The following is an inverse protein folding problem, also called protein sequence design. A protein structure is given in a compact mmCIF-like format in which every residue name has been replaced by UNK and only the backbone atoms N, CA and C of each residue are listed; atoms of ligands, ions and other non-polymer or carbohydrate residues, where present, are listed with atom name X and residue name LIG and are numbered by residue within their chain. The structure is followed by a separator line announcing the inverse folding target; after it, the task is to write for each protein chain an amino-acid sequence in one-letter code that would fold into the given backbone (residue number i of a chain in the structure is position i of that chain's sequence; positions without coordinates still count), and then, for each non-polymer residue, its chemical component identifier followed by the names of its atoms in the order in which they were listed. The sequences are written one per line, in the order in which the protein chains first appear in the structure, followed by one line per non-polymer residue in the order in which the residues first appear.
data_IF_852282255249
#
_entry.id   IF_852282255249
#
_cell.length_a   1.000
_cell.length_b   1.000
_cell.length_c   1.000
_cell.angle_alpha   90.00
_cell.angle_beta   90.00
_cell.angle_gamma   90.00
#
_symmetry.space_group_name_H-M   'P 1'
#
loop_
_entity.id
_entity.type
_entity.pdbx_description
1 polymer ?
#
# COMPACT_ATOMS: atom_id res chain seq x y z
N UNK A 1 29.53 -53.69 -23.06
CA UNK A 1 29.23 -52.34 -23.22
C UNK A 1 27.87 -51.54 -23.15
N UNK A 2 26.92 -52.48 -22.89
CA UNK A 2 25.17 -52.01 -22.88
C UNK A 2 24.77 -51.05 -21.65
N UNK A 3 25.16 -51.10 -20.45
CA UNK A 3 24.90 -50.16 -19.50
C UNK A 3 25.55 -48.97 -19.70
N UNK A 4 26.22 -48.49 -20.29
CA UNK A 4 26.23 -47.25 -20.26
C UNK A 4 25.49 -46.27 -21.65
N UNK A 5 25.04 -46.76 -22.60
CA UNK A 5 24.09 -46.30 -22.97
C UNK A 5 23.04 -45.77 -22.39
N UNK A 6 22.31 -47.16 -22.29
CA UNK A 6 21.19 -46.87 -21.33
C UNK A 6 20.90 -46.18 -20.16
N UNK A 7 21.94 -45.78 -19.66
CA UNK A 7 21.61 -44.30 -18.30
C UNK A 7 22.28 -42.54 -19.28
N UNK A 8 22.80 -42.45 -20.22
CA UNK A 8 22.60 -41.60 -21.17
C UNK A 8 21.33 -40.97 -21.82
N UNK A 9 20.50 -42.30 -22.08
CA UNK A 9 19.09 -42.16 -23.18
C UNK A 9 18.57 -41.56 -21.66
N UNK A 10 18.21 -42.45 -20.40
CA UNK A 10 17.46 -41.50 -19.71
C UNK A 10 17.42 -41.03 -18.89
N UNK A 11 19.03 -40.23 -18.95
CA UNK A 11 19.29 -38.56 -18.69
C UNK A 11 18.80 -37.39 -19.07
N UNK A 12 18.67 -37.94 -20.74
CA UNK A 12 17.91 -36.86 -21.66
C UNK A 12 16.56 -37.12 -21.62
N UNK A 13 16.05 -38.17 -21.54
CA UNK A 13 14.42 -38.03 -21.47
C UNK A 13 13.98 -37.28 -20.15
N UNK A 14 14.35 -37.42 -19.15
CA UNK A 14 14.38 -36.77 -17.52
C UNK A 14 14.45 -35.30 -18.13
N UNK A 15 16.07 -34.79 -18.51
CA UNK A 15 15.81 -33.60 -18.91
C UNK A 15 14.74 -32.56 -19.59
N UNK A 16 14.22 -33.34 -21.14
CA UNK A 16 13.37 -32.45 -21.70
C UNK A 16 11.70 -33.28 -21.22
N UNK A 17 11.63 -33.97 -20.08
CA UNK A 17 10.53 -33.63 -19.49
C UNK A 17 10.40 -32.69 -18.44
N UNK A 18 11.39 -32.63 -17.61
CA UNK A 18 11.70 -31.16 -16.75
C UNK A 18 11.66 -30.54 -17.38
N UNK A 19 12.15 -29.90 -18.99
CA UNK A 19 11.77 -29.05 -19.30
C UNK A 19 10.67 -28.14 -19.54
N UNK A 20 9.62 -29.71 -20.49
CA UNK A 20 8.15 -29.22 -20.83
C UNK A 20 7.29 -28.66 -19.98
N UNK A 21 7.97 -29.40 -17.90
CA UNK A 21 6.88 -29.75 -16.79
C UNK A 21 6.88 -27.61 -16.62
N UNK A 22 8.55 -27.44 -16.67
CA UNK A 22 8.66 -26.17 -15.95
C UNK A 22 7.89 -24.74 -17.02
N UNK A 23 8.47 -25.60 -18.53
CA UNK A 23 7.77 -24.48 -19.76
C UNK A 23 6.13 -24.01 -19.02
N UNK A 24 5.50 -25.43 -19.34
CA UNK A 24 4.37 -25.15 -18.61
C UNK A 24 3.80 -24.42 -17.14
N UNK A 25 4.21 -24.40 -16.41
CA UNK A 25 4.38 -23.61 -15.35
C UNK A 25 4.94 -22.40 -15.79
N UNK A 26 6.03 -22.06 -15.94
CA UNK A 26 6.44 -20.61 -16.49
C UNK A 26 5.23 -19.78 -17.24
N UNK A 27 4.66 -20.76 -18.11
CA UNK A 27 3.73 -20.14 -18.93
C UNK A 27 2.16 -20.06 -18.34
N UNK A 28 1.79 -20.65 -17.60
CA UNK A 28 0.48 -20.54 -16.61
C UNK A 28 0.91 -19.21 -15.70
N UNK A 29 2.12 -19.39 -14.79
CA UNK A 29 2.28 -18.21 -13.91
C UNK A 29 2.62 -16.41 -14.84
N UNK A 30 2.77 -16.60 -15.88
CA UNK A 30 2.90 -15.77 -17.17
C UNK A 30 1.63 -15.30 -17.47
N UNK A 31 0.45 -16.13 -17.66
CA UNK A 31 -0.59 -15.71 -18.20
C UNK A 31 -1.55 -15.53 -16.84
N UNK A 32 -1.44 -15.67 -15.54
CA UNK A 32 -1.73 -15.73 -13.79
C UNK A 32 -1.94 -13.83 -13.58
N UNK A 33 -0.07 -13.40 -14.33
CA UNK A 33 0.28 -12.20 -13.79
C UNK A 33 0.09 -11.54 -15.43
N UNK A 34 0.00 -11.49 -16.44
CA UNK A 34 -0.70 -10.76 -17.56
C UNK A 34 -2.35 -10.60 -17.42
N UNK A 35 -2.88 -11.44 -16.87
CA UNK A 35 -4.43 -11.48 -16.26
C UNK A 35 -5.01 -10.34 -15.12
N UNK A 36 -3.90 -10.50 -14.29
CA UNK A 36 -3.44 -9.34 -13.12
C UNK A 36 -3.26 -8.12 -13.34
N UNK A 37 -2.16 -8.27 -14.33
CA UNK A 37 -2.29 -6.95 -14.76
C UNK A 37 -2.62 -6.10 -15.67
N UNK A 38 -3.76 -6.84 -16.76
CA UNK A 38 -5.09 -6.43 -17.42
C UNK A 38 -6.39 -5.85 -16.74
N UNK A 39 -6.06 -6.78 -15.70
CA UNK A 39 -7.43 -6.47 -15.04
C UNK A 39 -7.11 -5.19 -13.82
N UNK A 40 -5.91 -4.87 -14.09
CA UNK A 40 -5.32 -3.19 -13.07
C UNK A 40 -5.36 -2.40 -13.69
N UNK A 41 -5.63 -2.57 -15.26
CA UNK A 41 -5.34 -1.54 -16.27
C UNK A 41 -7.07 -1.05 -16.15
N UNK A 42 -7.82 -1.45 -15.93
CA UNK A 42 -8.93 -0.52 -15.43
C UNK A 42 -9.59 -0.33 -14.27
N UNK A 43 -8.45 -0.68 -12.72
CA UNK A 43 -8.93 -0.02 -11.69
C UNK A 43 -8.62 1.48 -11.63
N UNK A 44 -9.43 2.20 -11.19
CA UNK A 44 -9.11 3.84 -10.77
C UNK A 44 -8.19 3.61 -9.71
N UNK A 45 -7.17 4.60 -10.05
CA UNK A 45 -5.90 5.10 -9.35
C UNK A 45 -5.93 5.52 -8.13
N UNK A 46 -4.78 4.62 -7.17
CA UNK A 46 -4.78 5.06 -5.95
C UNK A 46 -5.17 6.36 -5.81
N UNK A 47 -5.87 6.98 -4.56
CA UNK A 47 -6.32 8.24 -4.28
C UNK A 47 -5.40 8.34 -2.89
N UNK A 48 -4.03 8.65 -2.83
CA UNK A 48 -3.66 8.97 -1.62
C UNK A 48 -3.26 10.36 -1.11
N UNK A 49 -3.74 10.25 0.35
CA UNK A 49 -3.53 11.62 0.76
C UNK A 49 -2.18 11.22 1.95
N UNK A 50 -1.23 11.88 2.45
CA UNK A 50 0.02 11.86 2.55
C UNK A 50 -0.08 13.25 3.93
N UNK A 51 -0.16 12.63 5.31
CA UNK A 51 0.32 14.10 5.78
C UNK A 51 1.28 13.87 6.63
N UNK A 52 2.66 14.83 6.04
CA UNK A 52 3.88 14.98 6.76
C UNK A 52 4.86 15.05 5.85
N UNK A 53 5.31 16.61 5.71
CA UNK A 53 6.43 16.60 4.46
C UNK A 53 7.74 16.29 5.30
N UNK A 54 7.90 15.49 5.93
CA UNK A 54 9.19 15.13 6.86
C UNK A 54 10.05 13.88 5.75
N UNK A 55 10.88 13.97 6.53
CA UNK A 55 11.85 12.77 5.87
C UNK A 55 11.63 11.10 5.42
N UNK A 56 10.45 11.13 6.13
CA UNK A 56 9.72 9.93 5.97
C UNK A 56 8.96 10.36 4.67
N UNK A 57 8.23 11.05 4.14
CA UNK A 57 7.01 11.79 3.48
C UNK A 57 7.94 11.89 2.35
N UNK A 58 8.69 12.57 2.19
CA UNK A 58 10.11 12.72 1.12
C UNK A 58 10.50 11.25 0.41
N UNK A 59 10.61 10.53 1.19
CA UNK A 59 11.20 9.30 0.70
C UNK A 59 10.19 8.59 -0.16
N UNK A 60 9.17 8.69 0.52
CA UNK A 60 7.79 7.78 -0.08
C UNK A 60 7.13 8.48 -1.24
N UNK A 61 7.41 9.77 -1.71
CA UNK A 61 6.76 10.44 -2.56
C UNK A 61 7.80 10.27 -3.93
N UNK A 62 8.92 9.77 -3.63
CA UNK A 62 9.82 9.55 -4.59
C UNK A 62 9.72 8.15 -5.17
N UNK A 63 9.13 7.59 -3.87
CA UNK A 63 8.73 6.15 -4.73
C UNK A 63 6.98 6.34 -5.48
N UNK A 64 6.69 6.91 -4.85
CA UNK A 64 4.91 7.17 -5.20
C UNK A 64 5.08 7.78 -6.80
N UNK A 65 6.08 8.32 -6.91
CA UNK A 65 6.18 9.51 -8.36
C UNK A 65 6.35 8.37 -9.55
N UNK A 66 6.54 7.03 -9.06
CA UNK A 66 6.51 6.14 -10.06
C UNK A 66 5.53 5.66 -10.48
N UNK A 67 4.42 5.79 -9.34
CA UNK A 67 3.14 4.68 -9.38
C UNK A 67 2.00 5.25 -9.84
N UNK A 68 1.00 3.87 -10.82
CA UNK A 68 -0.28 5.06 -10.77
C UNK A 68 -1.04 5.03 -9.93
N UNK A 69 -0.68 6.25 -9.58
CA UNK A 69 -1.79 7.10 -8.27
C UNK A 69 -1.31 8.49 -8.27
N UNK A 70 -2.38 8.98 -7.44
CA UNK A 70 -2.61 10.25 -7.07
C UNK A 70 -2.22 10.57 -6.10
N UNK A 71 -1.31 11.87 -5.67
CA UNK A 71 -0.70 11.91 -4.26
C UNK A 71 -1.14 13.20 -3.96
N UNK A 72 -1.88 13.40 -2.38
CA UNK A 72 -2.00 14.87 -1.85
C UNK A 72 -1.24 14.80 -0.53
N UNK A 73 -0.14 16.00 -0.99
CA UNK A 73 0.68 15.91 0.06
C UNK A 73 0.73 17.11 0.91
N UNK A 74 0.12 16.59 2.16
CA UNK A 74 -0.39 18.04 2.89
C UNK A 74 1.05 18.02 4.19
N UNK A 75 1.06 19.42 4.40
CA UNK A 75 1.96 19.76 5.93
C UNK A 75 1.48 21.07 6.25
N UNK A 76 1.66 21.49 7.07
CA UNK A 76 1.49 23.20 7.32
C UNK A 76 2.72 24.06 6.92
N UNK A 77 3.96 23.38 6.92
CA UNK A 77 5.66 23.75 6.26
C UNK A 77 5.70 23.82 5.54
N UNK A 78 5.11 24.91 4.19
CA UNK A 78 5.29 25.48 3.08
C UNK A 78 6.76 24.95 2.83
N UNK A 79 7.84 25.31 3.63
CA UNK A 79 9.10 25.39 3.46
C UNK A 79 9.98 23.54 3.36
N UNK A 80 8.77 23.21 3.72
CA UNK A 80 9.42 21.30 3.55
C UNK A 80 8.89 20.71 2.68
N UNK A 81 8.28 21.08 1.26
CA UNK A 81 7.89 20.86 0.22
C UNK A 81 9.33 21.10 -0.97
N UNK A 82 9.60 20.16 -2.13
CA UNK A 82 10.45 20.73 -3.10
C UNK A 82 9.73 21.79 -4.04
N UNK A 83 10.76 22.29 -4.63
CA UNK A 83 10.62 23.42 -5.46
C UNK A 83 9.63 22.08 -6.82
N UNK A 84 9.77 21.45 -6.78
CA UNK A 84 9.63 20.57 -7.96
C UNK A 84 9.36 18.89 -7.71
N UNK A 85 7.72 18.77 -7.83
CA UNK A 85 7.58 17.19 -7.51
C UNK A 85 7.09 16.53 -8.90
N UNK A 86 6.90 15.06 -8.63
CA UNK A 86 6.49 14.52 -9.65
C UNK A 86 5.43 14.79 -9.76
N UNK A 87 4.43 14.75 -11.14
CA UNK A 87 3.52 14.90 -12.10
C UNK A 87 2.12 14.71 -11.02
N UNK A 88 2.10 13.66 -10.71
CA UNK A 88 1.10 12.49 -9.95
C UNK A 88 0.81 13.05 -8.75
N UNK A 89 1.73 14.29 -7.85
CA UNK A 89 1.85 14.99 -6.35
C UNK A 89 1.40 16.02 -6.69
N UNK A 90 0.45 16.57 -5.88
CA UNK A 90 0.11 17.87 -5.72
C UNK A 90 -0.03 18.03 -4.14
N UNK A 91 0.63 19.41 -4.28
CA UNK A 91 1.19 19.83 -2.47
C UNK A 91 0.22 20.80 -1.82
N UNK A 92 -0.24 20.34 -0.67
CA UNK A 92 -1.50 21.08 0.01
C UNK A 92 -0.20 21.58 1.70
N UNK A 93 0.35 23.29 1.43
CA UNK A 93 0.69 23.78 2.36
C UNK A 93 -0.64 24.11 3.38
N UNK A 94 -0.78 23.87 4.15
CA UNK A 94 -2.19 24.18 5.36
C UNK A 94 -1.95 23.72 6.78
N UNK A 95 -2.87 24.49 7.34
CA UNK A 95 -2.83 24.63 8.92
C UNK A 95 -4.44 23.94 8.98
N UNK A 96 -4.54 23.42 8.18
CA UNK A 96 -6.17 22.50 8.32
C UNK A 96 -6.24 21.72 7.67
N UNK A 97 -4.95 20.49 8.57
CA UNK A 97 -5.12 19.22 7.40
C UNK A 97 -6.07 18.47 7.42
N UNK A 98 -7.21 18.49 8.76
CA UNK A 98 -8.56 17.56 9.30
C UNK A 98 -9.71 18.06 8.32
N UNK A 99 -9.45 19.48 7.47
CA UNK A 99 -10.36 19.62 6.21
C UNK A 99 -10.11 18.95 5.01
N UNK A 100 -8.57 18.49 4.86
CA UNK A 100 -8.36 17.75 4.06
C UNK A 100 -8.63 16.47 4.16
N UNK A 101 -8.48 15.80 5.23
CA UNK A 101 -8.84 14.27 5.65
C UNK A 101 -10.99 14.20 4.91
N UNK A 102 -11.63 15.34 5.87
CA UNK A 102 -13.33 15.36 5.74
C UNK A 102 -13.00 15.57 3.32
N UNK A 103 -12.57 16.01 3.09
CA UNK A 103 -12.54 16.47 1.75
C UNK A 103 -12.08 15.28 0.80
N UNK A 104 -11.18 14.53 1.43
CA UNK A 104 -10.86 13.21 0.94
C UNK A 104 -11.55 12.35 -0.14
N UNK A 105 -11.28 11.92 -1.04
CA UNK A 105 -12.46 11.42 -1.89
C UNK A 105 -12.70 9.67 -1.40
N UNK A 106 -14.40 9.42 -1.48
CA UNK A 106 -14.39 7.38 -0.98
C UNK A 106 -13.33 6.76 -1.42
N UNK A 107 -12.97 5.61 -0.75
CA UNK A 107 -11.58 4.80 -1.67
C UNK A 107 -10.13 5.61 -1.07
N UNK A 108 -10.18 6.50 -0.56
CA UNK A 108 -9.02 7.10 -0.48
C UNK A 108 -8.06 6.23 0.37
N UNK A 109 -6.64 6.38 0.39
CA UNK A 109 -5.37 5.88 1.38
C UNK A 109 -4.75 7.04 2.12
N UNK A 110 -4.90 7.10 3.64
CA UNK A 110 -4.98 8.27 4.76
C UNK A 110 -3.47 7.67 5.25
N UNK A 111 -2.70 8.30 4.91
CA UNK A 111 -1.26 8.13 5.51
C UNK A 111 -0.53 9.23 6.80
N UNK A 112 -0.76 8.89 7.80
CA UNK A 112 -0.17 9.86 8.87
C UNK A 112 1.20 9.59 9.39
N UNK A 113 1.63 10.74 8.83
CA UNK A 113 3.75 10.36 8.80
C UNK A 113 3.86 11.72 9.29
N UNK A 114 3.53 12.57 10.47
CA UNK A 114 3.51 13.74 10.95
C UNK A 114 4.78 13.42 12.27
N UNK A 115 5.27 14.58 12.53
CA UNK A 115 6.45 14.56 13.51
C UNK A 115 5.52 14.76 14.78
N UNK A 116 4.45 15.79 14.78
CA UNK A 116 3.41 16.19 16.10
C UNK A 116 2.66 14.89 16.50
N UNK A 117 2.83 14.45 17.83
CA UNK A 117 2.04 13.69 18.36
C UNK A 117 0.20 13.73 18.70
N UNK A 118 0.08 15.32 19.16
CA UNK A 118 -0.76 15.77 19.22
C UNK A 118 -1.88 15.70 17.77
N UNK A 119 -0.79 16.11 16.47
CA UNK A 119 -1.74 16.00 15.54
C UNK A 119 -2.03 14.90 14.58
N UNK A 120 -1.06 14.06 14.88
CA UNK A 120 -1.31 12.64 14.81
C UNK A 120 -2.76 11.67 15.05
N UNK A 121 -3.13 12.16 16.50
CA UNK A 121 -4.08 12.00 17.19
C UNK A 121 -5.13 12.36 16.39
N UNK A 122 -5.46 13.87 16.33
CA UNK A 122 -6.26 14.52 15.89
C UNK A 122 -6.82 14.08 14.12
N UNK A 123 -5.53 13.79 13.49
CA UNK A 123 -5.99 12.91 12.20
C UNK A 123 -7.04 11.54 12.24
N UNK A 124 -6.05 11.06 13.18
CA UNK A 124 -6.60 9.69 13.53
C UNK A 124 -7.97 9.47 14.08
N UNK A 125 -8.18 10.35 14.74
CA UNK A 125 -9.34 10.83 15.61
C UNK A 125 -10.42 11.27 14.05
N UNK A 126 -10.16 12.17 13.45
CA UNK A 126 -11.04 12.51 12.49
C UNK A 126 -11.47 11.46 11.13
N UNK A 127 -9.87 10.45 10.59
CA UNK A 127 -10.13 9.20 9.87
C UNK A 127 -10.66 8.51 10.04
N UNK A 128 -10.80 7.90 11.67
CA UNK A 128 -11.73 6.91 12.10
C UNK A 128 -13.34 7.42 12.12
N UNK A 129 -13.26 8.62 12.02
CA UNK A 129 -15.44 8.87 11.78
C UNK A 129 -15.82 8.95 10.14
N UNK A 130 -14.68 8.65 9.68
CA UNK A 130 -15.08 8.25 8.34
C UNK A 130 -15.21 6.74 8.24
N UNK A 131 -16.41 6.51 6.83
CA UNK A 131 -16.52 4.83 6.56
C UNK A 131 -15.80 4.32 5.42
N UNK A 132 -15.58 5.39 5.01
CA UNK A 132 -15.60 4.71 2.95
C UNK A 132 -14.08 5.11 2.57
N UNK A 133 -12.89 5.29 3.71
CA UNK A 133 -11.67 5.10 3.09
C UNK A 133 -11.38 3.91 3.03
N UNK A 134 -10.31 3.38 1.70
CA UNK A 134 -9.75 2.32 1.69
C UNK A 134 -8.88 1.74 2.52
N UNK A 135 -7.63 2.99 3.03
CA UNK A 135 -7.01 2.00 3.90
C UNK A 135 -6.50 3.65 5.02
N UNK A 136 -6.35 2.99 6.17
CA UNK A 136 -5.27 4.30 7.19
C UNK A 136 -4.68 3.68 7.41
N UNK A 137 -3.06 3.97 7.49
CA UNK A 137 -1.68 4.09 7.79
C UNK A 137 -1.32 5.06 8.24
N UNK A 138 -0.66 4.94 9.96
CA UNK A 138 0.20 5.66 10.44
C UNK A 138 1.29 5.30 11.01
N UNK A 139 1.96 6.55 11.07
CA UNK A 139 3.81 5.90 11.51
C UNK A 139 3.95 6.08 12.89
N UNK A 140 4.42 5.17 13.69
CA UNK A 140 4.59 5.41 14.78
C UNK A 140 5.35 3.92 15.17
N UNK A 141 4.60 3.69 16.89
CA UNK A 141 5.70 2.77 17.56
C UNK A 141 4.14 1.23 18.05
N UNK A 142 4.68 0.13 18.07
CA UNK A 142 3.37 -0.40 18.85
C UNK A 142 2.66 0.62 20.14
N UNK A 143 3.92 1.09 21.19
CA UNK A 143 3.58 1.93 21.91
C UNK A 143 2.41 2.66 21.84
N UNK A 144 2.81 3.79 20.49
CA UNK A 144 1.92 4.88 19.98
C UNK A 144 0.25 4.10 19.62
N UNK A 145 0.29 3.20 19.16
CA UNK A 145 -0.93 2.25 18.55
C UNK A 145 -1.36 2.12 19.83
N UNK A 146 -1.58 1.32 20.82
CA UNK A 146 -1.83 1.04 22.23
C UNK A 146 -2.62 2.00 22.95
N UNK A 147 -1.61 3.75 23.19
CA UNK A 147 -2.06 4.79 23.90
C UNK A 147 -3.32 5.48 22.95
N UNK A 148 -3.09 5.22 21.17
CA UNK A 148 -4.13 6.23 20.87
C UNK A 148 -5.51 5.26 20.45
N UNK A 149 -5.39 3.68 20.20
CA UNK A 149 -6.58 2.94 20.72
C UNK A 149 -7.49 3.50 22.15
N UNK A 150 -6.58 3.40 23.29
CA UNK A 150 -7.20 3.45 24.20
C UNK A 150 -8.40 4.87 24.41
N UNK A 151 -7.38 6.17 23.58
CA UNK A 151 -7.86 7.22 23.41
C UNK A 151 -9.32 7.10 22.61
N UNK A 152 -9.21 6.71 21.20
CA UNK A 152 -9.93 6.46 19.96
C UNK A 152 -11.23 6.42 21.01
N UNK A 153 -10.99 5.25 21.73
CA UNK A 153 -12.33 4.04 22.41
C UNK A 153 -13.06 5.46 23.30
N UNK A 154 -12.00 5.86 23.89
CA UNK A 154 -12.35 7.65 24.93
C UNK A 154 -13.67 8.17 24.20
N UNK A 155 -13.01 8.54 23.43
CA UNK A 155 -13.68 9.56 22.08
C UNK A 155 -15.04 8.54 21.39
N UNK A 156 -15.27 7.51 21.34
CA UNK A 156 -16.44 6.72 20.63
C UNK A 156 -16.25 5.92 19.82
N UNK A 157 -15.04 5.63 19.13
CA UNK A 157 -14.67 5.15 18.15
C UNK A 157 -15.51 3.45 18.80
N UNK A 158 -15.57 2.65 18.01
CA UNK A 158 -16.19 1.97 17.47
C UNK A 158 -14.90 0.77 17.93
N UNK A 159 -15.17 0.38 19.08
CA UNK A 159 -13.35 -0.89 19.35
C UNK A 159 -13.36 -2.10 17.88
N UNK A 160 -14.47 -2.86 17.19
CA UNK A 160 -14.43 -3.44 15.86
C UNK A 160 -13.17 -2.58 15.27
N UNK A 161 -13.58 -1.35 15.04
CA UNK A 161 -13.56 -0.90 13.57
C UNK A 161 -11.56 -0.20 13.94
N UNK A 162 -11.28 -0.52 15.58
CA UNK A 162 -9.48 -0.17 15.59
C UNK A 162 -8.92 -0.77 14.99
N UNK A 163 -8.70 -1.91 14.27
CA UNK A 163 -8.43 -2.74 13.74
C UNK A 163 -7.79 -2.43 12.00
N UNK A 164 -8.64 -1.40 11.60
CA UNK A 164 -8.90 -0.14 10.03
C UNK A 164 -7.80 0.60 10.72
N UNK A 165 -6.76 0.90 11.47
CA UNK A 165 -6.03 1.43 11.97
C UNK A 165 -4.77 0.50 11.86
N UNK A 166 -3.95 1.00 11.11
CA UNK A 166 -2.54 0.14 11.19
C UNK A 166 -1.65 1.01 11.65
N UNK A 167 -0.89 0.84 12.40
CA UNK A 167 0.43 1.18 12.81
C UNK A 167 0.86 0.26 13.98
N UNK A 168 2.84 0.23 13.48
CA UNK A 168 3.40 0.93 12.56
C UNK A 168 2.40 0.52 11.33
N UNK A 169 2.66 1.54 10.43
CA UNK A 169 2.49 1.41 8.79
C UNK A 169 3.76 0.92 8.31
N UNK A 170 3.73 0.00 7.51
CA UNK A 170 4.61 -0.74 6.31
C UNK A 170 4.51 -2.42 6.78
N UNK A 171 5.10 -2.74 5.72
CA UNK A 171 5.44 -4.00 5.94
C UNK A 171 6.38 -4.80 6.94
N UNK A 172 6.16 -5.74 7.92
CA UNK A 172 6.76 -6.29 9.14
C UNK A 172 8.35 -6.74 8.21
N UNK A 173 9.23 -6.83 9.02
CA UNK A 173 10.70 -7.46 9.17
C UNK A 173 11.62 -6.76 8.54
N UNK A 174 10.98 -5.27 8.00
CA UNK A 174 12.06 -4.09 8.05
C UNK A 174 12.35 -3.55 9.33
N UNK A 175 13.49 -3.37 9.66
CA UNK A 175 13.61 -3.01 11.35
C UNK A 175 14.40 -1.36 11.12
N UNK A 176 14.97 -1.23 10.03
CA UNK A 176 15.72 0.01 9.65
C UNK A 176 15.05 0.84 9.74
N UNK A 177 15.18 1.76 10.40
CA UNK A 177 14.77 3.12 10.77
C UNK A 177 14.85 4.51 9.74
N UNK A 178 16.02 3.61 9.03
CA UNK A 178 16.31 5.23 8.07
C UNK A 178 14.75 5.23 7.20
N UNK A 179 14.47 6.65 6.84
CA UNK A 179 13.46 6.93 6.04
C UNK A 179 12.99 6.50 4.89
N UNK A 180 14.17 5.66 4.25
CA UNK A 180 14.19 5.34 3.12
C UNK A 180 13.89 3.86 3.08
N UNK A 181 14.41 2.83 4.02
CA UNK A 181 13.65 1.92 4.46
C UNK A 181 12.04 1.43 4.75
N UNK A 182 11.71 2.46 5.56
CA UNK A 182 10.50 2.72 5.85
C UNK A 182 9.40 3.27 4.34
N UNK A 183 10.10 4.11 3.79
CA UNK A 183 9.20 4.67 2.50
C UNK A 183 8.65 3.05 1.82
N UNK A 184 10.00 1.98 1.32
CA UNK A 184 9.83 0.99 0.79
C UNK A 184 9.28 -0.02 1.58
N UNK A 185 9.34 -0.01 3.03
CA UNK A 185 7.78 -0.80 3.82
C UNK A 185 7.00 -0.30 3.62
N UNK A 186 6.29 0.38 3.39
CA UNK A 186 5.28 1.36 3.37
C UNK A 186 4.29 1.16 1.82
N UNK A 187 5.35 1.54 1.25
CA UNK A 187 4.70 1.73 -0.33
C UNK A 187 4.66 0.02 -1.10
N UNK A 188 5.42 -1.18 0.09
CA UNK A 188 5.18 -2.35 -0.48
C UNK A 188 3.26 -2.65 0.37
N UNK A 189 3.55 -2.47 1.03
CA UNK A 189 2.05 -2.17 2.21
C UNK A 189 1.16 -2.02 1.05
N UNK A 190 0.88 -0.63 1.03
CA UNK A 190 -0.05 0.14 -0.32
C UNK A 190 -0.26 -1.00 -1.54
N UNK A 191 1.05 -1.16 -1.98
CA UNK A 191 0.53 -2.18 -3.16
C UNK A 191 -0.03 -4.09 -2.91
N UNK A 192 0.24 -4.21 -1.61
CA UNK A 192 -0.33 -5.27 -1.16
C UNK A 192 -1.71 -4.70 -0.62
N UNK A 193 -2.26 -4.00 -0.17
CA UNK A 193 -3.95 -3.87 -0.11
C UNK A 193 -4.34 -3.42 -1.00
N UNK A 194 -3.82 -2.63 -2.37
CA UNK A 194 -4.15 -2.73 -3.95
C UNK A 194 -4.20 -4.27 -4.20
N UNK A 195 -3.38 -4.72 -4.24
CA UNK A 195 -3.71 -6.04 -4.86
C UNK A 195 -4.87 -6.84 -4.17
N UNK A 196 -5.10 -7.15 -3.13
CA UNK A 196 -5.87 -7.52 -2.82
C UNK A 196 -7.60 -6.70 -2.68
N UNK A 197 -7.71 -5.51 -3.42
CA UNK A 197 -9.04 -5.03 -3.71
C UNK A 197 -8.97 -5.42 -5.02
N UNK A 198 -8.20 -5.25 -5.41
CA UNK A 198 -8.27 -5.62 -7.63
C UNK A 198 -9.07 -6.85 -6.84
N UNK A 199 -7.93 -8.00 -6.26
CA UNK A 199 -8.81 -9.09 -6.42
C UNK A 199 -10.34 -9.59 -5.89
N UNK A 200 -10.68 -8.95 -4.77
CA UNK A 200 -11.81 -8.75 -4.71
C UNK A 200 -13.01 -7.45 -5.36
N UNK A 201 -12.61 -6.88 -6.27
CA UNK A 201 -13.40 -6.45 -7.52
C UNK A 201 -13.67 -6.95 -8.02
N UNK A 202 -12.55 -8.00 -9.26
CA UNK A 202 -12.67 -8.48 -9.94
C UNK A 202 -13.47 -9.98 -9.52
N UNK A 203 -13.80 -10.40 -8.13
CA UNK A 203 -14.42 -11.63 -7.91
C UNK A 203 -15.80 -10.81 -7.96
N UNK A 204 -16.02 -9.94 -7.30
CA UNK A 204 -17.38 -9.22 -7.25
C UNK A 204 -18.10 -8.84 -8.40
N UNK A 205 -17.20 -8.84 -9.51
CA UNK A 205 -18.06 -8.54 -11.40
C UNK A 205 -17.79 -9.83 -11.32
N UNK A 206 -17.16 -10.57 -11.23
CA UNK A 206 -17.60 -11.78 -11.88
C UNK A 206 -19.06 -12.40 -11.16
N UNK A 207 -19.06 -12.51 -9.96
CA UNK A 207 -20.39 -12.52 -9.42
C UNK A 207 -21.83 -12.02 -9.92
N UNK A 208 -21.43 -10.40 -10.49
CA UNK A 208 -22.82 -9.76 -10.86
C UNK A 208 -22.86 -10.36 -12.23
N UNK A 209 -22.28 -10.79 -13.25
CA UNK A 209 -22.00 -10.97 -13.89
C UNK A 209 -22.98 -12.10 -14.48
N UNK A 210 -22.88 -13.15 -13.85
CA UNK A 210 -23.56 -14.55 -14.00
C UNK A 210 -24.61 -14.60 -12.92
N UNK A 211 -25.27 -13.68 -12.57
CA UNK A 211 -27.05 -13.17 -12.52
C UNK A 211 -27.76 -12.29 -13.14
#
# INVERSE_FOLDING_TARGET
MSAAASAAGNAAGNAAANAARNAARNAARNAARNAAASAAANVAPMHIVLFGAGHVGHALIRLLGSLPCVVQWVDERDELFPDETPANVQIEATDTPDAIVDAAPPGAYLLVMTHNHALDFSLAARIMRRRDFSYFGMIGSKTKRVKFERRLLERGVDPDRLVQMTCPIGVSGIVDKAPSAIAVAVCAELLQVRTRQIAAQVAMQRLCAHV
#
